data_IF_742200450565
#
_entry.id   IF_742200450565
#
_cell.length_a   1.000
_cell.length_b   1.000
_cell.length_c   1.000
_cell.angle_alpha   90.00
_cell.angle_beta   90.00
_cell.angle_gamma   90.00
#
_symmetry.space_group_name_H-M   'P 1'
#
loop_
_entity.id
_entity.type
_entity.pdbx_description
1 polymer ?
#
# COMPACT_ATOMS: atom_id res chain seq x y z
N UNK A 1 32.58 5.77 -15.55
CA UNK A 1 32.40 6.44 -14.03
C UNK A 1 31.09 7.14 -13.78
N UNK A 2 30.73 6.32 -12.56
CA UNK A 2 29.49 7.49 -11.99
C UNK A 2 30.00 8.06 -11.16
N UNK A 3 29.87 9.44 -11.35
CA UNK A 3 29.94 10.78 -10.42
C UNK A 3 29.34 10.30 -8.95
N UNK A 4 30.09 10.74 -8.12
CA UNK A 4 29.38 11.22 -6.56
C UNK A 4 27.71 11.39 -6.38
N UNK A 5 27.84 12.65 -7.44
CA UNK A 5 26.18 13.42 -7.55
C UNK A 5 25.06 11.96 -8.08
N UNK A 6 25.81 11.01 -8.68
CA UNK A 6 25.26 10.03 -9.24
C UNK A 6 24.55 9.03 -8.06
N UNK A 7 25.76 8.73 -7.36
CA UNK A 7 25.51 7.75 -6.36
C UNK A 7 24.53 8.37 -5.03
N UNK A 8 24.49 10.10 -4.91
CA UNK A 8 23.82 10.70 -4.11
C UNK A 8 22.54 10.47 -4.28
N UNK A 9 22.39 10.92 -5.15
CA UNK A 9 20.75 10.96 -5.85
C UNK A 9 19.99 9.50 -6.40
N UNK A 10 20.85 8.45 -6.06
CA UNK A 10 20.68 7.04 -6.14
C UNK A 10 20.10 6.88 -4.88
N UNK A 11 21.23 7.43 -3.81
CA UNK A 11 20.54 6.97 -2.48
C UNK A 11 19.46 7.47 -1.82
N UNK A 12 19.21 8.78 -2.16
CA UNK A 12 17.84 9.55 -2.47
C UNK A 12 16.94 8.98 -3.09
N UNK A 13 17.03 8.04 -4.01
CA UNK A 13 16.01 7.17 -4.25
C UNK A 13 15.87 6.09 -4.18
N UNK A 14 16.63 5.44 -3.64
CA UNK A 14 16.36 4.31 -2.90
C UNK A 14 15.49 4.40 -1.37
N UNK A 15 15.93 5.56 -0.52
CA UNK A 15 14.81 5.78 0.65
C UNK A 15 13.73 6.37 0.11
N UNK A 16 13.58 6.88 -1.42
CA UNK A 16 11.92 7.84 -1.80
C UNK A 16 11.49 6.15 -2.47
N UNK A 17 11.47 5.25 -2.42
CA UNK A 17 11.48 3.81 -3.32
C UNK A 17 10.53 2.55 -2.39
N UNK A 18 10.62 2.98 -1.41
CA UNK A 18 10.04 1.56 -0.55
C UNK A 18 8.37 2.51 0.48
N UNK A 19 7.22 2.58 -0.55
CA UNK A 19 6.15 2.58 0.58
C UNK A 19 5.58 1.63 0.81
N UNK A 20 5.27 1.83 2.31
CA UNK A 20 4.86 1.09 3.18
C UNK A 20 5.86 0.54 3.87
N UNK A 21 6.86 0.66 3.89
CA UNK A 21 8.03 0.09 4.62
C UNK A 21 9.41 0.93 4.33
N UNK A 22 9.78 2.24 5.05
CA UNK A 22 10.52 2.89 5.36
C UNK A 22 11.45 2.29 5.97
N UNK A 23 13.13 2.16 5.50
CA UNK A 23 14.16 1.83 5.86
C UNK A 23 15.51 3.32 6.42
N UNK A 24 15.64 2.77 7.47
CA UNK A 24 16.75 3.79 7.35
C UNK A 24 18.76 2.72 6.99
N UNK A 25 18.93 3.52 5.77
CA UNK A 25 20.17 3.79 5.85
C UNK A 25 21.15 4.52 6.76
N UNK A 26 21.33 3.92 8.09
CA UNK A 26 22.38 4.73 8.33
C UNK A 26 24.14 4.33 8.30
N UNK A 27 24.01 5.89 7.47
CA UNK A 27 26.01 6.00 7.23
C UNK A 27 25.80 6.59 9.10
N UNK A 28 27.03 5.30 9.19
CA UNK A 28 27.87 5.58 10.78
C UNK A 28 28.54 6.81 10.76
N UNK A 29 27.93 7.67 11.51
CA UNK A 29 28.48 9.13 11.57
C UNK A 29 27.48 9.75 12.79
N UNK A 30 28.40 9.74 13.89
CA UNK A 30 27.91 10.00 15.24
C UNK A 30 27.88 11.53 14.65
N UNK A 31 26.35 12.28 15.07
CA UNK A 31 26.06 13.04 15.81
C UNK A 31 24.80 13.81 16.29
N UNK A 32 24.69 13.80 17.86
CA UNK A 32 23.45 13.83 18.32
C UNK A 32 23.13 15.41 18.29
N UNK A 33 22.44 16.03 18.13
CA UNK A 33 20.88 17.18 18.39
C UNK A 33 20.00 16.68 18.71
N UNK A 34 19.55 17.69 19.80
CA UNK A 34 18.65 17.46 20.98
C UNK A 34 17.79 19.29 20.20
N UNK A 35 16.47 18.47 19.55
CA UNK A 35 15.60 19.98 19.55
C UNK A 35 14.13 19.18 20.45
N UNK A 36 13.93 20.59 21.58
CA UNK A 36 12.88 20.54 22.06
C UNK A 36 11.14 20.56 21.31
N UNK A 37 10.28 20.06 22.45
CA UNK A 37 9.32 20.20 21.95
C UNK A 37 8.53 21.58 21.77
N UNK A 38 7.29 21.61 21.56
CA UNK A 38 6.44 23.06 21.71
C UNK A 38 4.80 22.45 20.64
N UNK A 39 4.02 21.94 21.90
CA UNK A 39 2.43 22.09 21.06
C UNK A 39 1.92 23.41 21.32
N UNK A 40 0.58 23.67 20.19
CA UNK A 40 -0.23 24.25 20.99
C UNK A 40 -1.71 23.69 20.11
N UNK A 41 -3.15 24.60 20.80
CA UNK A 41 -4.08 23.72 21.53
C UNK A 41 -4.94 22.88 20.61
N UNK A 42 -5.61 22.19 21.04
CA UNK A 42 -7.42 21.97 21.18
C UNK A 42 -8.26 22.82 20.51
N UNK A 43 -9.04 22.65 19.49
CA UNK A 43 -10.03 22.99 19.38
C UNK A 43 -11.48 22.00 19.05
N UNK A 44 -12.15 22.10 19.95
CA UNK A 44 -13.67 20.97 19.64
C UNK A 44 -14.58 21.75 18.74
N UNK A 45 -15.50 21.37 17.94
CA UNK A 45 -16.74 21.18 17.16
C UNK A 45 -17.52 20.08 17.35
N UNK A 46 -18.75 20.63 18.12
CA UNK A 46 -19.73 19.41 17.98
C UNK A 46 -20.73 19.68 16.87
N UNK A 47 -21.02 18.65 16.10
CA UNK A 47 -22.16 18.97 15.51
C UNK A 47 -23.09 17.73 15.20
N UNK A 48 -24.33 17.39 16.27
CA UNK A 48 -25.44 16.40 16.13
C UNK A 48 -26.24 16.55 14.72
N UNK A 49 -25.71 15.22 14.94
CA UNK A 49 -26.65 14.70 13.58
C UNK A 49 -27.33 13.58 13.97
N UNK A 50 -29.05 14.01 13.19
CA UNK A 50 -30.03 13.11 13.92
C UNK A 50 -30.33 11.94 13.23
N UNK A 51 -30.19 10.68 13.93
CA UNK A 51 -29.95 9.38 13.26
C UNK A 51 -31.28 8.43 12.78
N UNK A 52 -31.12 8.54 11.84
CA UNK A 52 -32.52 7.46 11.14
C UNK A 52 -32.19 6.24 10.98
N UNK A 53 -33.46 5.56 11.95
CA UNK A 53 -33.31 4.22 11.82
C UNK A 53 -33.57 3.42 10.61
N UNK A 54 -32.71 2.99 9.80
CA UNK A 54 -32.97 2.40 8.28
C UNK A 54 -32.54 0.71 8.26
N UNK A 55 -33.89 0.14 8.42
CA UNK A 55 -33.71 -1.35 8.25
C UNK A 55 -33.08 -1.88 7.55
N UNK A 56 -32.16 -3.21 8.15
CA UNK A 56 -31.26 -3.95 7.44
C UNK A 56 -31.38 -4.52 6.20
N UNK A 57 -30.80 -4.39 4.99
CA UNK A 57 -30.77 -4.81 4.00
C UNK A 57 -30.24 -6.05 4.03
N UNK A 58 -30.75 -7.32 2.99
CA UNK A 58 -30.54 -8.46 3.30
C UNK A 58 -28.94 -9.18 2.40
N UNK A 59 -28.42 -9.81 3.47
CA UNK A 59 -26.62 -10.12 2.95
C UNK A 59 -26.66 -10.61 1.91
N UNK A 60 -27.54 -10.96 0.81
CA UNK A 60 -27.32 -11.92 -0.74
C UNK A 60 -27.37 -11.08 -1.45
N UNK A 61 -27.54 -9.94 -1.19
CA UNK A 61 -28.07 -8.98 -2.53
C UNK A 61 -26.52 -7.61 -2.91
N UNK A 62 -25.31 -8.27 -1.25
CA UNK A 62 -24.06 -7.22 -2.20
C UNK A 62 -23.30 -7.86 -2.84
N UNK A 63 -23.22 -9.20 -2.67
CA UNK A 63 -21.82 -10.19 -3.21
C UNK A 63 -21.80 -9.89 -4.77
N UNK A 64 -23.19 -9.75 -5.20
CA UNK A 64 -22.89 -9.90 -6.95
C UNK A 64 -22.59 -7.84 -7.30
N UNK A 65 -22.89 -7.32 -6.30
CA UNK A 65 -22.56 -5.57 -6.61
C UNK A 65 -21.25 -5.16 -6.36
N UNK A 66 -20.69 -6.47 -5.30
CA UNK A 66 -19.04 -6.20 -5.12
C UNK A 66 -17.89 -6.62 -6.38
N UNK A 67 -18.32 -7.61 -6.62
CA UNK A 67 -17.57 -8.27 -7.68
C UNK A 67 -18.10 -7.19 -9.46
N UNK A 68 -19.48 -6.98 -9.38
CA UNK A 68 -19.31 -6.15 -10.32
C UNK A 68 -18.75 -4.74 -10.22
N UNK A 69 -18.64 -3.98 -9.44
CA UNK A 69 -17.66 -2.92 -8.58
C UNK A 69 -16.40 -2.94 -8.89
N UNK A 70 -15.37 -4.13 -8.31
CA UNK A 70 -14.33 -4.65 -8.27
C UNK A 70 -14.02 -4.78 -10.31
N UNK A 71 -14.82 -5.42 -10.97
CA UNK A 71 -14.75 -5.71 -12.29
C UNK A 71 -14.66 -4.55 -13.00
N UNK A 72 -15.24 -3.29 -12.89
CA UNK A 72 -15.69 -2.18 -13.31
C UNK A 72 -14.10 -1.76 -12.59
N UNK A 73 -13.91 -1.35 -12.02
CA UNK A 73 -12.52 -0.52 -11.59
C UNK A 73 -11.52 -1.10 -11.91
N UNK A 74 -11.09 -2.45 -12.64
CA UNK A 74 -10.40 -3.31 -12.67
C UNK A 74 -10.22 -2.69 -14.40
N UNK A 75 -11.71 -2.69 -14.90
CA UNK A 75 -11.98 -1.85 -16.46
C UNK A 75 -11.00 -0.94 -16.49
N UNK A 76 -11.24 -0.24 -14.80
CA UNK A 76 -10.93 1.55 -15.88
C UNK A 76 -9.63 1.93 -15.44
N UNK A 77 -8.69 1.00 -13.79
CA UNK A 77 -7.46 0.88 -13.85
C UNK A 77 -6.36 0.27 -15.09
N UNK A 78 -6.72 -0.66 -16.14
CA UNK A 78 -6.39 -0.81 -17.09
C UNK A 78 -6.28 0.01 -18.14
N UNK A 79 -7.50 0.57 -18.26
CA UNK A 79 -7.16 1.75 -19.20
C UNK A 79 -6.37 3.39 -19.03
N UNK A 80 -6.25 3.19 -17.75
CA UNK A 80 -5.97 4.38 -16.90
C UNK A 80 -4.58 4.21 -16.97
N UNK A 81 -3.88 2.67 -17.33
CA UNK A 81 -2.22 2.37 -17.20
C UNK A 81 -2.06 3.09 -18.83
N UNK A 82 -2.77 2.90 -19.92
CA UNK A 82 -2.55 2.85 -21.12
C UNK A 82 -2.14 4.55 -21.40
N UNK A 83 -2.95 5.31 -20.46
CA UNK A 83 -3.33 6.57 -21.07
C UNK A 83 -3.14 7.11 -19.73
N UNK A 84 -1.86 7.77 -19.51
CA UNK A 84 -1.63 8.23 -17.62
C UNK A 84 -1.95 9.89 -17.58
N UNK A 85 -2.41 10.43 -19.03
CA UNK A 85 -2.40 11.71 -18.74
C UNK A 85 -4.27 11.91 -18.94
N UNK A 86 -5.04 11.33 -18.05
CA UNK A 86 -6.17 11.16 -18.25
C UNK A 86 -6.91 12.11 -16.76
N UNK A 87 -7.94 12.91 -17.40
CA UNK A 87 -8.11 14.11 -16.40
C UNK A 87 -9.15 13.94 -15.29
N UNK A 88 -8.89 14.75 -14.37
CA UNK A 88 -9.41 14.52 -12.91
C UNK A 88 -11.29 13.49 -12.89
N UNK A 89 -11.86 13.90 -14.32
CA UNK A 89 -13.21 12.73 -14.09
C UNK A 89 -12.76 11.48 -14.03
N UNK A 90 -11.99 10.74 -14.44
CA UNK A 90 -11.37 9.54 -14.50
C UNK A 90 -10.68 9.16 -13.04
N UNK A 91 -10.20 9.66 -12.56
CA UNK A 91 -9.60 9.65 -11.03
C UNK A 91 -10.78 9.56 -10.15
N UNK A 92 -12.08 10.31 -10.28
CA UNK A 92 -12.89 10.61 -9.61
C UNK A 92 -13.78 9.28 -9.30
N UNK A 93 -14.03 9.20 -10.78
CA UNK A 93 -14.75 7.79 -11.17
C UNK A 93 -14.07 6.05 -10.18
N UNK A 94 -12.70 6.26 -10.34
CA UNK A 94 -11.72 5.42 -9.72
C UNK A 94 -11.93 5.66 -8.41
N UNK A 95 -12.16 6.61 -7.74
CA UNK A 95 -11.90 7.27 -6.11
C UNK A 95 -13.73 6.76 -5.35
N UNK A 96 -14.62 6.77 -6.15
CA UNK A 96 -15.89 6.25 -6.00
C UNK A 96 -15.62 4.82 -6.06
N UNK A 97 -15.29 4.13 -7.09
CA UNK A 97 -15.66 2.62 -7.08
C UNK A 97 -14.61 2.02 -5.91
N UNK A 98 -13.60 2.60 -5.52
CA UNK A 98 -12.59 2.75 -4.72
C UNK A 98 -13.23 2.51 -3.15
N UNK A 99 -13.75 3.57 -2.59
CA UNK A 99 -14.93 3.69 -1.55
C UNK A 99 -15.71 2.65 -1.18
N UNK A 100 -16.42 2.63 -2.51
CA UNK A 100 -17.29 1.29 -2.69
C UNK A 100 -17.03 0.31 -2.23
N UNK A 101 -15.76 -0.34 -2.23
CA UNK A 101 -15.59 -1.90 -2.39
C UNK A 101 -14.59 -1.55 -0.85
N UNK A 102 -14.27 -0.42 -0.67
CA UNK A 102 -13.49 -0.22 1.11
C UNK A 102 -14.70 -0.91 2.17
N UNK A 103 -16.22 0.12 1.95
CA UNK A 103 -17.04 0.00 2.29
C UNK A 103 -17.85 -1.41 2.06
N UNK A 104 -17.68 -1.94 1.25
CA UNK A 104 -18.35 -3.32 1.25
C UNK A 104 -17.92 -4.73 2.34
N UNK A 105 -16.17 -3.76 3.04
CA UNK A 105 -15.64 -5.28 3.81
C UNK A 105 -15.36 -6.42 3.96
N UNK A 106 -15.26 -6.94 2.31
CA UNK A 106 -15.18 -8.03 1.86
C UNK A 106 -14.41 -9.00 2.52
N UNK A 107 -14.59 -9.87 2.75
CA UNK A 107 -13.52 -11.37 2.96
C UNK A 107 -13.15 -11.53 2.17
N UNK A 108 -11.39 -11.97 2.47
CA UNK A 108 -10.48 -12.07 0.92
C UNK A 108 -9.55 -13.55 1.34
N UNK A 109 -9.36 -13.67 0.59
CA UNK A 109 -8.25 -15.75 0.90
C UNK A 109 -6.77 -15.09 0.87
N UNK A 110 -6.20 -14.84 1.41
CA UNK A 110 -4.31 -14.45 1.70
C UNK A 110 -3.94 -15.40 0.50
N UNK A 111 -4.06 -16.60 0.63
CA UNK A 111 -3.34 -17.61 -0.59
C UNK A 111 -4.06 -17.34 -1.86
N UNK A 112 -4.75 -16.96 -2.55
CA UNK A 112 -5.48 -16.06 -3.60
C UNK A 112 -5.41 -14.65 -3.65
N UNK A 113 -5.28 -13.87 -3.13
CA UNK A 113 -5.49 -12.53 -3.64
C UNK A 113 -3.92 -11.78 -2.82
N UNK A 114 -3.25 -12.41 -2.02
CA UNK A 114 -2.14 -11.66 -1.77
C UNK A 114 -1.10 -12.78 -2.16
N UNK A 115 -0.98 -14.15 -2.07
CA UNK A 115 0.73 -14.92 -2.18
C UNK A 115 0.22 -14.74 -4.26
N UNK A 116 1.44 -14.60 -4.86
CA UNK A 116 1.45 -14.77 -5.79
C UNK A 116 2.09 -13.97 -7.07
N UNK A 117 1.65 -13.77 -8.25
CA UNK A 117 3.06 -12.56 -8.85
C UNK A 117 2.60 -11.30 -8.53
N UNK A 118 3.56 -10.29 -9.25
CA UNK A 118 3.78 -8.96 -8.71
C UNK A 118 2.55 -8.55 -9.25
N UNK A 119 2.07 -7.35 -8.38
CA UNK A 119 1.15 -6.79 -8.59
C UNK A 119 1.60 -4.92 -8.62
N UNK A 120 1.56 -4.54 -9.43
CA UNK A 120 1.21 -3.57 -10.13
C UNK A 120 0.70 -2.31 -9.69
N UNK A 121 1.50 -0.94 -8.68
CA UNK A 121 0.40 0.02 -8.42
C UNK A 121 -0.25 1.12 -9.45
N UNK A 122 -1.08 0.99 -9.83
CA UNK A 122 -2.06 2.30 -10.80
C UNK A 122 -2.23 3.06 -10.17
N UNK A 123 -3.03 2.89 -9.27
CA UNK A 123 -3.70 4.61 -9.07
C UNK A 123 -3.33 5.00 -7.22
N UNK A 124 -3.52 5.87 -6.84
CA UNK A 124 -3.40 5.68 -5.41
C UNK A 124 -4.39 7.59 -4.74
N UNK A 125 -4.71 7.21 -3.48
CA UNK A 125 -5.65 8.38 -2.78
C UNK A 125 -4.98 9.01 -1.73
N UNK A 126 -4.42 10.71 -1.67
CA UNK A 126 -3.66 10.80 -0.45
C UNK A 126 -2.17 11.60 -1.55
N UNK A 127 -1.52 12.05 -0.74
CA UNK A 127 -0.43 12.65 -1.39
C UNK A 127 0.65 11.69 -2.53
N UNK A 128 1.05 12.39 -3.27
CA UNK A 128 1.28 11.48 -4.46
C UNK A 128 3.32 11.47 -3.91
N UNK A 129 3.51 9.93 -3.88
CA UNK A 129 4.88 9.71 -3.19
C UNK A 129 5.68 10.22 -3.68
N UNK A 130 7.16 9.94 -3.31
CA UNK A 130 8.18 10.81 -3.85
C UNK A 130 8.74 9.96 -4.68
N UNK A 131 8.63 8.79 -4.87
CA UNK A 131 8.74 7.76 -6.12
C UNK A 131 8.44 7.92 -7.24
N UNK A 132 6.57 8.21 -7.40
CA UNK A 132 5.84 9.00 -8.17
C UNK A 132 6.64 9.89 -9.20
N UNK A 133 6.68 11.04 -8.12
CA UNK A 133 7.13 12.46 -8.91
C UNK A 133 8.65 11.90 -9.96
N UNK A 134 9.45 11.33 -9.06
CA UNK A 134 11.15 10.70 -10.07
C UNK A 134 10.55 10.08 -11.06
N UNK A 135 9.57 9.22 -10.80
CA UNK A 135 9.18 8.74 -12.06
C UNK A 135 8.87 9.09 -13.46
N UNK A 136 8.51 10.36 -13.43
CA UNK A 136 7.53 10.74 -14.48
C UNK A 136 8.42 10.97 -15.54
N UNK A 137 8.64 9.98 -16.43
CA UNK A 137 9.00 10.27 -17.86
C UNK A 137 8.29 9.07 -18.75
N UNK A 138 8.99 9.53 -20.25
CA UNK A 138 8.11 8.90 -21.48
C UNK A 138 8.30 7.33 -21.43
N UNK A 139 8.91 6.44 -20.65
CA UNK A 139 9.65 5.73 -20.52
C UNK A 139 8.76 4.59 -19.86
N UNK A 140 8.22 3.60 -20.25
CA UNK A 140 7.10 2.61 -18.83
C UNK A 140 8.19 2.19 -17.87
N UNK A 141 7.09 2.61 -16.44
CA UNK A 141 7.54 2.65 -15.39
C UNK A 141 6.73 1.51 -14.42
N UNK A 142 7.06 0.20 -14.06
CA UNK A 142 6.26 -0.60 -13.40
C UNK A 142 6.53 -0.48 -12.38
N UNK A 143 6.12 -0.21 -11.34
CA UNK A 143 6.28 -0.04 -10.08
C UNK A 143 5.01 -1.00 -8.90
N UNK A 144 5.04 -2.10 -8.32
CA UNK A 144 4.65 -2.80 -7.46
C UNK A 144 5.46 -3.84 -6.72
N UNK A 145 4.59 -4.57 -6.07
CA UNK A 145 4.38 -5.09 -4.88
C UNK A 145 4.15 -7.16 -5.17
N UNK A 146 5.12 -7.85 -5.11
CA UNK A 146 5.19 -9.31 -4.61
C UNK A 146 4.98 -9.70 -3.47
N UNK A 147 4.07 -10.84 -2.97
CA UNK A 147 4.34 -11.54 -1.67
C UNK A 147 4.52 -12.73 -1.70
N UNK A 148 5.39 -13.52 -1.04
CA UNK A 148 5.26 -14.89 -1.00
C UNK A 148 4.82 -15.25 0.40
N UNK A 149 3.69 -15.99 0.43
CA UNK A 149 3.23 -16.55 2.34
C UNK A 149 4.03 -17.75 2.45
N UNK A 150 4.83 -18.72 1.99
CA UNK A 150 5.46 -19.73 2.40
C UNK A 150 6.41 -19.44 3.09
N UNK A 151 7.08 -18.25 2.54
CA UNK A 151 8.32 -17.72 3.23
C UNK A 151 8.17 -16.34 4.13
N UNK A 152 6.99 -16.06 4.19
CA UNK A 152 6.47 -14.72 4.65
C UNK A 152 7.18 -13.20 4.30
N UNK A 153 7.67 -13.18 2.93
CA UNK A 153 8.62 -12.33 2.60
C UNK A 153 7.83 -11.60 1.10
N UNK A 154 8.40 -10.63 1.39
CA UNK A 154 7.86 -9.32 0.04
C UNK A 154 8.63 -8.97 -0.30
N UNK A 155 8.56 -8.69 -1.63
CA UNK A 155 9.12 -7.64 -2.64
C UNK A 155 8.36 -6.45 -3.30
N UNK A 156 9.11 -5.26 -2.72
CA UNK A 156 8.54 -3.77 -3.52
C UNK A 156 9.47 -3.82 -4.70
N UNK A 157 8.79 -3.16 -6.11
CA UNK A 157 9.37 -3.78 -7.28
C UNK A 157 9.50 -2.17 -7.83
N UNK A 158 10.41 -1.34 -8.17
CA UNK A 158 10.33 -0.32 -8.97
C UNK A 158 11.26 0.11 -10.44
N UNK A 159 10.86 0.04 -11.23
CA UNK A 159 11.45 0.54 -12.67
C UNK A 159 11.88 2.33 -12.40
N UNK A 160 13.08 2.68 -13.13
CA UNK A 160 13.44 3.85 -13.39
C UNK A 160 13.65 4.53 -14.48
N UNK A 161 13.93 3.50 -15.21
CA UNK A 161 14.23 3.49 -16.88
C UNK A 161 14.32 1.87 -17.29
N UNK A 162 12.74 1.95 -17.45
CA UNK A 162 12.38 0.60 -17.92
C UNK A 162 13.10 -0.44 -16.88
N UNK A 163 13.13 -1.96 -18.03
CA UNK A 163 13.91 -3.09 -17.18
C UNK A 163 15.41 -2.64 -17.08
N UNK A 164 16.38 -1.70 -17.72
CA UNK A 164 17.44 -1.55 -17.48
C UNK A 164 17.55 -0.56 -16.04
N UNK A 165 17.00 0.15 -15.32
CA UNK A 165 17.74 0.59 -14.53
C UNK A 165 16.28 0.49 -13.22
N UNK A 166 15.97 -0.57 -12.49
CA UNK A 166 15.08 -0.79 -11.12
C UNK A 166 15.68 -1.23 -10.42
N UNK A 167 14.77 -0.90 -9.00
CA UNK A 167 14.99 -1.05 -7.82
C UNK A 167 14.24 -2.10 -7.38
N UNK A 168 14.71 -2.75 -6.25
CA UNK A 168 14.01 -3.69 -5.20
C UNK A 168 14.07 -3.80 -4.02
N UNK A 169 13.53 -3.74 -3.03
CA UNK A 169 13.32 -3.48 -1.73
C UNK A 169 12.81 -4.86 -1.32
N UNK A 170 13.29 -5.61 -0.30
CA UNK A 170 12.92 -7.07 0.09
C UNK A 170 12.95 -7.29 1.53
N UNK A 171 11.53 -7.91 1.98
CA UNK A 171 11.70 -7.83 3.71
C UNK A 171 10.63 -9.17 3.62
N UNK A 172 10.20 -8.99 4.87
CA UNK A 172 9.52 -10.08 5.86
C UNK A 172 8.20 -9.52 6.26
N UNK A 173 6.93 -10.32 6.19
CA UNK A 173 5.41 -9.69 6.92
C UNK A 173 5.36 -10.93 7.83
N UNK A 174 4.13 -10.08 8.64
CA UNK A 174 3.90 -11.44 9.42
C UNK A 174 2.04 -10.56 9.74
N UNK A 175 1.61 -11.22 9.88
CA UNK A 175 -0.40 -11.35 10.22
C UNK A 175 -0.46 -10.16 11.85
N UNK A 176 -0.73 -9.49 11.33
CA UNK A 176 -1.27 -8.77 12.55
C UNK A 176 -2.60 -8.81 13.19
N UNK A 177 -3.79 -9.00 12.44
CA UNK A 177 -4.98 -9.29 12.60
C UNK A 177 -6.28 -8.73 11.91
N UNK A 178 -7.33 -8.75 12.39
CA UNK A 178 -8.19 -7.50 12.10
C UNK A 178 -8.32 -7.01 12.86
N UNK A 179 -8.32 -5.77 12.11
CA UNK A 179 -8.20 -4.23 12.38
C UNK A 179 -9.84 -4.32 13.28
N UNK A 180 -8.99 -3.55 15.11
CA UNK A 180 -10.25 -3.93 15.96
C UNK A 180 -10.77 -1.97 15.63
N UNK A 181 -12.33 -2.29 15.73
CA UNK A 181 -12.88 -1.20 15.60
C UNK A 181 -12.90 -0.40 16.43
N UNK A 182 -12.28 1.03 16.65
CA UNK A 182 -12.51 1.95 17.43
C UNK A 182 -13.62 1.96 18.76
N UNK A 183 -13.07 0.96 19.42
CA UNK A 183 -13.51 1.26 20.29
C UNK A 183 -14.18 2.25 21.27
N UNK A 184 -16.01 3.17 21.03
CA UNK A 184 -16.25 3.93 21.50
C UNK A 184 -16.49 3.67 22.89
N UNK A 185 -15.65 4.28 23.95
CA UNK A 185 -15.66 3.70 25.50
C UNK A 185 -16.54 4.09 26.09
N UNK A 186 -17.54 4.68 25.66
CA UNK A 186 -19.07 5.42 26.21
C UNK A 186 -20.25 4.19 25.92
N UNK A 187 -19.99 2.92 24.69
CA UNK A 187 -20.65 2.09 24.31
C UNK A 187 -20.61 0.45 24.75
N UNK A 188 -21.13 0.39 25.82
CA UNK A 188 -21.23 -0.58 26.77
C UNK A 188 -21.36 -1.88 26.13
N UNK A 189 -22.13 -2.03 25.02
CA UNK A 189 -22.15 -3.31 23.73
C UNK A 189 -21.04 -3.82 22.78
N UNK A 190 -20.09 -3.46 23.09
CA UNK A 190 -18.54 -3.20 22.29
C UNK A 190 -17.88 -4.31 22.42
N UNK A 191 -17.95 -4.98 23.60
CA UNK A 191 -17.13 -6.22 23.77
C UNK A 191 -17.61 -7.84 23.41
N UNK A 192 -18.82 -7.41 22.76
CA UNK A 192 -19.90 -8.75 22.77
C UNK A 192 -19.58 -9.72 21.37
N UNK A 193 -19.12 -8.25 20.55
CA UNK A 193 -18.73 -8.91 18.71
C UNK A 193 -17.11 -9.29 18.60
N UNK A 194 -16.59 -9.70 20.03
CA UNK A 194 -15.40 -10.27 19.70
C UNK A 194 -15.28 -11.61 19.85
N UNK A 195 -16.37 -12.25 21.14
CA UNK A 195 -16.41 -13.41 21.11
C UNK A 195 -16.93 -14.45 20.39
N UNK A 196 -17.08 -13.82 18.97
CA UNK A 196 -18.23 -14.68 18.09
C UNK A 196 -16.93 -15.20 16.69
N UNK A 197 -16.08 -14.22 16.65
CA UNK A 197 -14.78 -13.87 15.66
C UNK A 197 -13.93 -15.65 15.22
N UNK A 198 -14.45 -16.58 15.95
CA UNK A 198 -13.26 -17.78 16.57
C UNK A 198 -13.95 -18.56 15.67
N UNK A 199 -13.81 -18.92 14.31
CA UNK A 199 -13.86 -20.07 13.63
C UNK A 199 -13.05 -20.54 11.91
N UNK A 200 -12.28 -20.78 11.71
CA UNK A 200 -11.97 -22.02 11.05
C UNK A 200 -11.87 -21.75 9.36
N UNK A 201 -12.44 -20.12 8.79
CA UNK A 201 -12.86 -19.74 7.51
C UNK A 201 -10.95 -19.22 7.10
N UNK A 202 -10.68 -20.08 6.00
CA UNK A 202 -9.73 -20.05 5.37
C UNK A 202 -9.72 -18.32 4.25
N UNK A 203 -10.71 -17.58 4.73
CA UNK A 203 -11.00 -15.86 4.38
C UNK A 203 -10.56 -15.51 5.70
N UNK A 204 -10.07 -14.21 5.57
CA UNK A 204 -9.92 -13.01 6.19
C UNK A 204 -10.95 -11.90 5.90
N UNK A 205 -11.17 -11.21 7.37
CA UNK A 205 -12.13 -10.16 7.09
C UNK A 205 -11.22 -8.68 6.82
N UNK A 206 -11.81 -7.99 6.45
CA UNK A 206 -11.52 -6.64 5.54
C UNK A 206 -12.03 -5.63 6.78
N UNK A 207 -11.11 -4.33 7.45
CA UNK A 207 -9.89 -4.45 7.19
C UNK A 207 -8.78 -5.48 8.17
N UNK A 208 -7.77 -5.75 7.28
CA UNK A 208 -6.83 -6.69 7.84
C UNK A 208 -5.05 -5.62 8.31
N UNK A 209 -4.51 -6.01 9.23
CA UNK A 209 -2.97 -5.63 9.51
C UNK A 209 -2.04 -6.56 9.21
N UNK A 210 -0.78 -6.14 8.40
CA UNK A 210 0.45 -7.23 8.47
C UNK A 210 1.75 -5.82 9.01
N UNK A 211 2.28 -6.57 9.69
CA UNK A 211 3.39 -6.10 10.06
C UNK A 211 3.98 -5.96 9.07
N UNK A 212 5.13 -5.43 8.12
CA UNK A 212 5.69 -5.55 7.20
C UNK A 212 7.05 -4.88 7.52
N UNK A 213 8.44 -5.67 7.61
CA UNK A 213 9.73 -5.54 7.84
C UNK A 213 10.75 -5.27 6.73
N UNK A 214 11.24 -4.64 6.15
CA UNK A 214 12.13 -4.87 5.06
C UNK A 214 13.29 -4.71 5.20
N UNK A 215 14.15 -5.53 4.80
CA UNK A 215 15.56 -6.04 5.28
C UNK A 215 16.81 -5.77 4.55
N UNK A 216 16.38 -5.42 3.01
CA UNK A 216 17.59 -4.75 1.96
C UNK A 216 16.84 -4.33 0.79
N UNK A 217 18.00 -3.91 -0.10
CA UNK A 217 17.73 -3.59 -0.99
C UNK A 217 18.43 -3.47 -1.90
N UNK A 218 17.91 -3.46 -3.22
CA UNK A 218 19.15 -3.74 -4.44
C UNK A 218 18.71 -2.65 -5.94
N UNK A 219 19.45 -2.22 -6.06
CA UNK A 219 19.66 -1.65 -7.61
C UNK A 219 20.27 -1.64 -8.87
N UNK A 220 19.66 -2.49 -9.40
CA UNK A 220 19.89 -3.01 -10.83
C UNK A 220 20.13 -2.11 -12.08
N UNK A 221 21.41 -2.32 -12.85
CA UNK A 221 21.50 -1.07 -13.97
C UNK A 221 22.17 -2.21 -14.86
N UNK A 222 21.71 -2.12 -15.86
CA UNK A 222 21.30 -2.82 -17.26
C UNK A 222 21.61 -4.29 -17.08
N UNK A 223 20.60 -4.89 -16.16
CA UNK A 223 20.56 -6.53 -15.61
C UNK A 223 22.14 -6.75 -15.86
N UNK A 224 23.02 -5.62 -15.35
CA UNK A 224 24.60 -6.61 -15.06
C UNK A 224 25.15 -6.26 -13.98
N UNK A 225 24.56 -5.13 -13.56
CA UNK A 225 25.03 -4.70 -12.42
C UNK A 225 24.23 -4.42 -10.70
N UNK A 226 24.36 -4.85 -10.21
CA UNK A 226 23.75 -4.75 -8.71
C UNK A 226 24.50 -4.62 -7.92
N UNK A 227 23.97 -3.23 -7.33
CA UNK A 227 23.98 -2.68 -5.96
C UNK A 227 22.81 -2.78 -4.77
N UNK A 228 23.85 -3.77 -3.83
CA UNK A 228 23.06 -4.71 -2.30
C UNK A 228 23.74 -3.69 -1.49
N UNK A 229 21.89 -2.75 -1.24
CA UNK A 229 22.01 -1.54 0.07
C UNK A 229 21.48 -2.74 1.28
N UNK A 230 21.99 -2.30 2.27
CA UNK A 230 21.67 -3.00 3.52
C UNK A 230 20.94 -1.97 4.29
N UNK A 231 19.30 -1.96 4.32
CA UNK A 231 18.46 -1.24 4.88
C UNK A 231 17.34 -1.87 5.62
N UNK A 232 17.16 -1.39 6.47
CA UNK A 232 16.35 -1.95 7.78
C UNK A 232 15.26 -0.91 7.82
N UNK A 233 13.67 -1.44 8.27
CA UNK A 233 12.50 -0.46 8.41
C UNK A 233 11.52 -1.45 8.79
N UNK A 234 10.74 -0.83 9.06
CA UNK A 234 9.21 -1.56 9.54
C UNK A 234 7.83 -0.48 9.18
N UNK A 235 6.97 -1.11 8.96
CA UNK A 235 5.78 -0.39 8.91
C UNK A 235 4.51 -1.47 8.90
N UNK A 236 3.43 -0.54 9.19
CA UNK A 236 2.01 -1.29 8.98
C UNK A 236 1.24 -1.57 7.79
N UNK A 237 0.87 -2.05 7.07
CA UNK A 237 0.29 -2.19 5.87
C UNK A 237 -1.24 -2.67 5.79
N UNK A 238 -2.37 -2.08 5.50
CA UNK A 238 -3.60 -2.62 5.85
C UNK A 238 -4.05 -2.89 4.81
N UNK A 239 -4.82 -3.91 4.45
CA UNK A 239 -5.87 -4.45 3.45
C UNK A 239 -7.00 -3.79 4.15
N UNK A 240 -7.70 -2.94 2.74
CA UNK A 240 -8.83 -2.41 3.01
C UNK A 240 -9.82 -3.58 1.93
N UNK A 241 -8.90 -4.22 1.00
CA UNK A 241 -10.07 -4.95 -0.35
C UNK A 241 -8.99 -5.67 -1.07
N UNK A 242 -9.28 -7.25 -1.24
CA UNK A 242 -8.57 -8.09 -2.01
C UNK A 242 -9.17 -8.98 -2.99
N UNK A 243 -9.26 -9.09 -3.89
CA UNK A 243 -9.46 -10.28 -5.01
C UNK A 243 -8.08 -10.77 -5.59
N UNK A 244 -8.37 -11.73 -6.60
CA UNK A 244 -7.58 -12.40 -7.69
C UNK A 244 -7.10 -11.27 -8.18
N UNK A 245 -7.04 -9.93 -8.85
CA UNK A 245 -6.63 -9.20 -9.93
C UNK A 245 -6.66 -8.11 -9.21
N UNK A 246 -7.19 -7.44 -8.05
CA UNK A 246 -7.17 -5.95 -7.43
C UNK A 246 -6.71 -6.38 -6.05
N UNK A 247 -6.33 -5.13 -5.60
CA UNK A 247 -5.55 -4.68 -3.97
C UNK A 247 -5.94 -3.91 -3.84
N UNK A 248 -6.52 -3.19 -2.40
CA UNK A 248 -6.28 -2.32 -1.93
C UNK A 248 -5.86 -1.71 -0.25
N UNK A 249 -4.43 -1.34 -0.54
CA UNK A 249 -3.87 -1.16 0.77
C UNK A 249 -4.44 0.20 0.88
N UNK A 250 -3.93 0.45 2.62
CA UNK A 250 -3.98 1.51 3.41
C UNK A 250 -2.40 1.69 3.93
N UNK A 251 -1.53 3.14 3.86
CA UNK A 251 -0.40 3.09 5.11
C UNK A 251 -1.20 3.60 6.06
N UNK A 252 -1.10 3.14 7.32
CA UNK A 252 -1.79 4.13 8.36
C UNK A 252 -0.77 4.89 9.09
N UNK A 253 -1.92 5.99 9.36
CA UNK A 253 -1.03 7.18 9.50
C UNK A 253 -0.58 6.98 10.83
N UNK A 254 -1.35 5.90 12.36
CA UNK A 254 -0.74 5.47 13.60
C UNK A 254 0.95 4.87 13.43
N UNK A 255 1.12 4.63 12.46
CA UNK A 255 2.48 3.84 12.40
C UNK A 255 3.94 4.66 13.03
N UNK A 256 4.25 4.27 14.03
CA UNK A 256 5.46 5.14 14.17
C UNK A 256 6.88 4.28 13.46
N UNK A 257 6.31 5.30 12.26
CA UNK A 257 8.00 5.14 11.56
C UNK A 257 8.95 5.54 12.26
N UNK A 258 9.92 4.71 11.92
CA UNK A 258 11.34 5.15 12.75
C UNK A 258 12.19 6.63 11.63
N UNK A 259 12.36 7.74 12.11
CA UNK A 259 12.88 8.76 11.57
C UNK A 259 13.01 8.73 10.11
N UNK A 260 12.63 9.52 9.39
CA UNK A 260 13.16 9.36 7.53
C UNK A 260 12.13 8.89 6.66
N UNK A 261 10.89 8.47 7.13
CA UNK A 261 9.76 8.98 6.07
C UNK A 261 9.33 10.10 5.70
N UNK A 262 9.42 10.13 4.26
CA UNK A 262 8.62 11.26 4.10
C UNK A 262 7.00 11.55 4.79
N UNK A 263 6.62 12.79 4.69
CA UNK A 263 5.40 13.28 5.46
C UNK A 263 4.18 12.86 4.46
N UNK A 264 4.31 11.93 3.75
CA UNK A 264 3.36 11.09 2.74
C UNK A 264 2.98 9.80 3.15
N UNK A 265 3.72 9.20 4.13
CA UNK A 265 3.35 7.63 5.01
C UNK A 265 2.50 8.31 6.29
N UNK A 266 2.76 9.47 6.33
CA UNK A 266 1.76 9.43 7.74
C UNK A 266 0.49 10.46 7.45
N UNK A 267 0.21 10.18 6.31
CA UNK A 267 -1.09 11.09 5.47
C UNK A 267 -2.23 10.05 5.39
N UNK A 268 -1.85 8.23 5.57
CA UNK A 268 -2.86 7.30 5.03
C UNK A 268 -3.11 7.02 3.38
N UNK A 269 -1.79 7.45 2.88
CA UNK A 269 -1.86 6.81 1.35
C UNK A 269 -2.97 5.56 1.21
N UNK A 270 -3.56 5.61 0.43
CA UNK A 270 -4.11 4.61 -0.67
C UNK A 270 -3.33 4.07 -1.70
N UNK A 271 -3.28 2.53 -1.63
CA UNK A 271 -2.93 2.03 -2.75
C UNK A 271 -3.67 1.36 -3.60
N UNK A 272 -3.86 1.20 -4.86
CA UNK A 272 -5.15 0.62 -5.66
C UNK A 272 -3.51 -0.26 -6.56
N UNK A 273 -3.85 -1.36 -6.64
CA UNK A 273 -2.80 -2.39 -7.55
C UNK A 273 -3.57 -3.68 -7.98
N UNK A 274 -3.55 -3.77 -9.10
CA UNK A 274 -3.63 -4.54 -10.62
C UNK A 274 -2.31 -5.90 -10.53
N UNK A 275 -3.03 -7.13 -10.62
CA UNK A 275 -2.05 -8.01 -10.92
C UNK A 275 -1.52 -7.59 -12.62
N UNK A 276 0.20 -7.70 -12.43
CA UNK A 276 0.71 -7.05 -13.31
C UNK A 276 0.41 -7.70 -14.75
N UNK A 277 0.60 -9.09 -15.22
CA UNK A 277 0.23 -9.89 -16.23
C UNK A 277 -1.05 -9.33 -16.90
N UNK A 278 -2.24 -8.61 -16.00
CA UNK A 278 -3.53 -7.76 -17.05
C UNK A 278 -3.23 -6.21 -17.66
N UNK A 279 -2.04 -6.13 -17.15
CA UNK A 279 -1.44 -4.44 -17.24
C UNK A 279 -0.57 -4.51 -18.61
N UNK A 280 0.38 -5.45 -18.26
CA UNK A 280 1.55 -5.41 -18.97
C UNK A 280 1.83 -6.64 -20.05
N UNK A 281 1.22 -7.19 -20.98
CA UNK A 281 1.78 -8.11 -21.43
C UNK A 281 2.75 -8.55 -22.02
N UNK A 282 4.09 -8.06 -21.47
CA UNK A 282 5.29 -8.38 -22.17
C UNK A 282 5.65 -9.03 -20.78
N UNK A 283 5.35 -8.28 -19.43
CA UNK A 283 5.82 -8.59 -18.13
C UNK A 283 6.38 -10.24 -18.41
N UNK A 284 7.22 -10.74 -17.57
CA UNK A 284 8.59 -11.98 -17.33
C UNK A 284 8.16 -11.51 -15.76
N UNK A 285 8.16 -12.59 -14.88
CA UNK A 285 8.37 -12.70 -13.87
C UNK A 285 10.18 -13.10 -13.42
N UNK A 286 10.44 -11.85 -12.82
CA UNK A 286 12.11 -12.86 -12.81
C UNK A 286 12.37 -11.63 -11.24
N UNK A 287 11.40 -11.80 -10.64
CA UNK A 287 11.37 -11.37 -9.50
C UNK A 287 11.28 -12.57 -7.91
#
# INVERSE_FOLDING_TARGET
MFTSTMIQLLLVLVAALCPGIYCFVQPTSNNVAIRNKLQPPTRACNNIVSERAVLAPSAVATSSSTKQTSGELLRLLIRKADVPKKGDALNNQINSLVQALISAKSSFSPTTCIDGPLFASIHFIGNTPLWEKISAGAVRNIKGQKYTLDDNSFTNYAEIWGRHLHLKAVGKFSEIGPVQPVVDENNPFSSITTLFANKQSSLLPTPYDYEARVTGASISLWNKFTLNLTIEGTGTVRVLYADENLRIFLSPTDTNVTKGAGEWESEGLIVVQVRVGLVYDDWVDNL
#
